data_IF_804954408751
#
_entry.id   IF_804954408751
#
_cell.length_a   1.000
_cell.length_b   1.000
_cell.length_c   1.000
_cell.angle_alpha   90.00
_cell.angle_beta   90.00
_cell.angle_gamma   90.00
#
_symmetry.space_group_name_H-M   'P 1'
#
loop_
_entity.id
_entity.type
_entity.pdbx_description
1 polymer ?
#
# COMPACT_ATOMS: atom_id res chain seq x y z
N UNK A 1 19.36 -4.58 -1.01
CA UNK A 1 19.08 -3.21 -1.39
C UNK A 1 19.48 -2.71 -2.67
N UNK A 2 18.41 -2.33 -3.79
CA UNK A 2 19.05 -2.28 -5.39
C UNK A 2 19.04 -0.40 -5.25
N UNK A 3 20.06 0.17 -6.22
CA UNK A 3 20.49 1.07 -6.50
C UNK A 3 20.16 2.00 -7.61
N UNK A 4 19.09 2.91 -7.32
CA UNK A 4 18.27 3.42 -8.42
C UNK A 4 18.86 4.80 -8.90
N UNK A 5 18.81 4.61 -10.54
CA UNK A 5 20.38 5.82 -11.04
C UNK A 5 19.57 6.76 -12.03
N UNK A 6 18.02 6.18 -11.95
CA UNK A 6 17.17 6.64 -13.41
C UNK A 6 16.10 6.81 -12.71
N UNK A 7 14.97 8.13 -13.53
CA UNK A 7 13.52 7.59 -13.35
C UNK A 7 13.14 6.57 -13.93
N UNK A 8 13.54 6.03 -15.17
CA UNK A 8 13.34 4.91 -15.84
C UNK A 8 13.75 3.64 -14.89
N UNK A 9 14.61 3.79 -14.13
CA UNK A 9 15.17 2.47 -13.50
C UNK A 9 14.08 2.14 -12.12
N UNK A 10 13.88 3.71 -11.74
CA UNK A 10 12.89 3.86 -10.33
C UNK A 10 11.45 3.22 -11.14
N UNK A 11 10.47 3.98 -12.36
CA UNK A 11 9.63 3.29 -12.33
C UNK A 11 9.34 1.69 -13.24
N UNK A 12 10.30 1.39 -13.33
CA UNK A 12 11.09 -0.20 -13.90
C UNK A 12 10.44 -1.39 -12.67
N UNK A 13 11.67 -0.74 -11.77
CA UNK A 13 11.45 -1.45 -10.27
C UNK A 13 9.96 -1.56 -9.72
N UNK A 14 9.76 -0.44 -9.42
CA UNK A 14 8.26 -0.34 -9.08
C UNK A 14 6.99 -1.07 -9.95
N UNK A 15 6.82 -1.12 -11.12
CA UNK A 15 6.18 -1.88 -12.20
C UNK A 15 6.07 -3.14 -11.91
N UNK A 16 7.84 -3.85 -11.70
CA UNK A 16 8.22 -5.16 -11.26
C UNK A 16 8.41 -5.77 -10.74
N UNK A 17 8.19 -4.88 -9.30
CA UNK A 17 7.55 -5.08 -7.69
C UNK A 17 6.07 -6.52 -7.67
N UNK A 18 5.46 -5.78 -8.93
CA UNK A 18 3.75 -6.90 -8.71
C UNK A 18 3.01 -6.05 -6.92
N UNK A 19 2.52 -6.58 -6.66
CA UNK A 19 2.30 -6.57 -5.24
C UNK A 19 2.84 -6.42 -4.29
N UNK A 20 4.27 -6.55 -4.52
CA UNK A 20 5.57 -6.35 -3.04
C UNK A 20 5.12 -4.92 -2.55
N UNK A 21 5.89 -4.77 -1.32
CA UNK A 21 5.49 -3.28 -0.87
C UNK A 21 7.26 -3.47 -1.11
N UNK A 22 7.00 -2.08 -1.51
CA UNK A 22 8.12 -1.27 -1.95
C UNK A 22 8.72 -0.77 -0.77
N UNK A 23 9.97 -0.30 -0.81
CA UNK A 23 10.57 1.33 0.51
C UNK A 23 11.62 1.69 -0.09
N UNK A 24 11.46 2.73 -0.38
CA UNK A 24 12.58 3.67 -1.13
C UNK A 24 12.86 4.87 -0.16
N UNK A 25 14.13 4.41 0.03
CA UNK A 25 15.18 5.45 1.05
C UNK A 25 15.81 6.40 0.15
N UNK A 26 15.43 7.47 0.38
CA UNK A 26 16.39 8.89 -0.07
C UNK A 26 17.15 9.16 0.49
N UNK A 27 18.41 9.09 -0.11
CA UNK A 27 19.33 9.06 0.58
C UNK A 27 20.63 10.41 -0.07
N UNK A 28 21.40 11.14 0.79
CA UNK A 28 22.22 11.72 0.16
C UNK A 28 24.00 11.42 1.02
N UNK A 29 24.92 11.34 0.05
CA UNK A 29 26.19 11.01 0.77
C UNK A 29 27.16 11.70 1.23
N UNK A 30 26.69 12.61 1.53
CA UNK A 30 27.24 13.83 3.39
C UNK A 30 25.85 13.73 3.98
N UNK A 31 25.19 13.22 3.72
CA UNK A 31 24.06 12.86 5.37
C UNK A 31 24.53 12.02 6.17
N UNK A 32 25.10 12.46 7.39
CA UNK A 32 25.24 11.96 8.37
C UNK A 32 24.27 11.08 8.92
N UNK A 33 22.85 11.45 8.98
CA UNK A 33 21.99 10.88 9.91
C UNK A 33 21.59 9.87 8.81
N UNK A 34 22.09 9.50 7.40
CA UNK A 34 21.46 8.67 6.29
C UNK A 34 22.31 7.24 6.58
N UNK A 35 23.80 7.48 6.83
CA UNK A 35 24.82 7.09 6.98
C UNK A 35 24.76 6.19 8.28
N UNK A 36 24.29 6.99 9.29
CA UNK A 36 23.89 6.16 10.94
C UNK A 36 22.74 5.20 10.55
N UNK A 37 21.62 5.46 9.88
CA UNK A 37 20.58 4.74 9.35
C UNK A 37 20.46 3.57 8.22
N UNK A 38 21.42 3.64 7.61
CA UNK A 38 21.81 2.67 6.63
C UNK A 38 21.72 1.29 7.44
N UNK A 39 23.11 0.56 8.35
CA UNK A 39 23.18 -0.31 8.77
C UNK A 39 21.91 -1.37 9.38
N UNK A 40 20.83 -0.32 10.02
CA UNK A 40 19.71 -0.85 10.24
C UNK A 40 18.75 -1.34 9.59
N UNK A 41 18.51 -0.18 8.63
CA UNK A 41 18.06 -0.52 7.24
C UNK A 41 18.00 -1.93 6.72
N UNK A 42 19.72 -2.03 6.33
CA UNK A 42 20.13 -3.30 5.84
C UNK A 42 19.76 -4.49 6.44
N UNK A 43 19.76 -4.46 7.83
CA UNK A 43 19.45 -5.66 8.43
C UNK A 43 17.79 -6.10 8.29
N UNK A 44 17.11 -4.66 8.41
CA UNK A 44 15.43 -5.18 8.18
C UNK A 44 15.11 -5.94 6.59
N UNK A 45 16.02 -5.06 5.84
CA UNK A 45 15.81 -5.74 4.44
C UNK A 45 16.29 -6.89 4.41
N UNK A 46 17.31 -7.67 4.98
CA UNK A 46 17.40 -9.21 5.43
C UNK A 46 16.70 -9.95 6.40
N UNK A 47 16.09 -9.25 6.58
CA UNK A 47 14.82 -9.53 7.76
C UNK A 47 13.92 -9.58 7.26
N UNK A 48 13.38 -8.70 6.15
CA UNK A 48 11.93 -9.11 5.09
C UNK A 48 12.54 -8.92 3.56
N UNK A 49 12.96 -10.28 3.20
CA UNK A 49 13.14 -10.79 2.15
C UNK A 49 11.84 -10.63 1.11
N UNK A 50 10.71 -10.41 1.05
CA UNK A 50 9.72 -10.46 0.30
C UNK A 50 9.38 -9.00 0.01
N UNK A 51 10.55 -8.04 1.09
CA UNK A 51 9.70 -6.62 0.99
C UNK A 51 10.99 -6.05 -0.24
N UNK A 52 10.86 -5.38 -1.13
CA UNK A 52 11.57 -4.65 -2.25
C UNK A 52 12.38 -3.08 -1.52
N UNK A 53 13.42 -2.97 -1.02
CA UNK A 53 14.15 -2.19 -1.01
C UNK A 53 15.07 -1.08 -2.21
N UNK A 54 14.32 -0.13 -1.95
CA UNK A 54 15.13 0.61 -3.08
C UNK A 54 16.11 1.83 -2.35
N UNK A 55 17.48 2.51 -2.88
CA UNK A 55 17.68 3.49 -2.44
C UNK A 55 18.04 4.48 -3.29
N UNK A 56 17.92 5.69 -3.58
CA UNK A 56 17.95 6.74 -4.32
C UNK A 56 19.05 7.80 -3.81
N UNK A 57 20.05 8.02 -4.30
CA UNK A 57 20.95 9.27 -4.16
C UNK A 57 20.34 10.71 -4.31
N UNK A 58 19.65 10.89 -3.53
CA UNK A 58 19.41 12.77 -3.82
C UNK A 58 19.90 13.71 -5.02
N UNK A 59 21.08 13.58 -5.01
CA UNK A 59 22.06 14.46 -5.71
C UNK A 59 22.35 14.07 -7.30
N UNK A 60 22.08 12.33 -7.12
CA UNK A 60 22.55 12.04 -8.52
C UNK A 60 20.95 11.76 -9.62
N UNK A 61 20.04 11.93 -8.62
CA UNK A 61 18.68 12.20 -8.86
C UNK A 61 17.55 13.35 -8.42
N UNK A 62 18.25 14.46 -8.64
CA UNK A 62 17.69 16.22 -7.92
C UNK A 62 16.39 16.01 -8.39
N UNK A 63 16.39 15.97 -10.24
CA UNK A 63 15.07 16.02 -10.57
C UNK A 63 13.73 15.14 -10.40
N UNK A 64 14.05 14.15 -9.90
CA UNK A 64 12.46 12.81 -10.00
C UNK A 64 12.74 12.94 -8.15
N UNK A 65 13.59 13.50 -7.47
CA UNK A 65 13.50 13.67 -5.65
C UNK A 65 12.87 14.77 -5.67
N UNK A 66 12.81 15.72 -6.41
CA UNK A 66 11.71 16.80 -6.62
C UNK A 66 10.43 16.63 -6.80
N UNK A 67 10.56 16.19 -7.83
CA UNK A 67 8.86 15.92 -8.44
C UNK A 67 8.44 15.10 -7.40
N UNK A 68 9.14 14.09 -6.82
CA UNK A 68 8.39 13.28 -5.44
C UNK A 68 8.20 13.69 -4.49
N UNK A 69 8.00 15.13 -3.83
CA UNK A 69 8.53 16.11 -2.99
C UNK A 69 9.35 15.63 -1.72
N UNK A 70 10.59 15.32 -2.38
CA UNK A 70 11.46 14.59 -0.93
C UNK A 70 12.07 16.48 -1.05
N UNK A 71 12.36 17.01 0.55
CA UNK A 71 12.48 18.18 0.84
C UNK A 71 13.68 18.19 1.56
N UNK A 72 13.74 16.93 2.69
CA UNK A 72 14.53 16.63 3.72
C UNK A 72 15.41 15.14 3.28
N UNK A 73 16.66 15.15 4.08
CA UNK A 73 17.41 13.20 3.93
C UNK A 73 17.10 13.09 5.41
N UNK A 74 17.49 11.74 5.99
CA UNK A 74 16.92 10.88 4.72
C UNK A 74 15.40 10.88 4.83
N UNK A 75 14.70 10.32 3.71
CA UNK A 75 13.33 10.21 3.29
C UNK A 75 12.72 8.53 3.01
N UNK A 76 11.48 8.89 3.13
CA UNK A 76 10.84 7.46 2.76
C UNK A 76 9.74 7.36 2.72
N UNK A 77 9.59 7.31 0.96
CA UNK A 77 8.33 6.51 0.50
C UNK A 77 8.00 4.78 0.47
N UNK A 78 6.72 4.75 1.10
CA UNK A 78 6.40 2.92 0.59
C UNK A 78 5.31 3.41 -0.75
N UNK A 79 5.47 2.18 -1.18
CA UNK A 79 4.66 1.78 -2.47
C UNK A 79 4.22 0.16 -2.53
N UNK A 80 3.06 0.12 -2.96
CA UNK A 80 2.27 -1.14 -3.45
C UNK A 80 1.44 -1.23 -4.42
N UNK A 81 1.50 -2.04 -5.46
CA UNK A 81 1.05 -2.60 -6.53
C UNK A 81 0.27 -1.43 -6.68
N UNK A 82 -1.66 -1.46 -7.47
CA UNK A 82 -2.20 -0.83 -7.64
C UNK A 82 -2.04 0.55 -6.51
N UNK A 83 -2.29 0.63 -5.73
CA UNK A 83 -2.99 1.10 -4.16
C UNK A 83 -1.92 2.12 -4.48
N UNK A 84 -0.61 2.53 -5.06
CA UNK A 84 0.37 3.43 -4.99
C UNK A 84 1.05 3.44 -4.06
N UNK A 85 1.67 4.95 -4.19
CA UNK A 85 2.16 4.92 -2.64
C UNK A 85 1.38 5.68 -1.28
N UNK A 86 1.51 4.40 -0.71
CA UNK A 86 1.37 4.09 1.24
C UNK A 86 1.16 5.02 2.17
N UNK A 87 3.09 5.62 2.05
CA UNK A 87 3.55 6.24 3.28
C UNK A 87 4.49 7.42 2.54
N UNK A 88 4.23 8.47 3.63
CA UNK A 88 5.83 9.70 2.79
C UNK A 88 5.82 10.27 4.13
N UNK A 89 7.42 9.79 4.14
CA UNK A 89 7.97 10.63 5.63
C UNK A 89 9.44 10.88 6.18
N UNK A 90 10.19 11.87 6.63
CA UNK A 90 11.27 11.40 6.87
C UNK A 90 11.69 10.66 8.37
N UNK A 91 12.80 10.29 8.59
CA UNK A 91 12.96 9.36 9.59
C UNK A 91 14.59 9.11 9.91
N UNK A 92 14.80 9.64 10.94
CA UNK A 92 16.05 9.40 11.81
C UNK A 92 16.67 8.01 12.71
N UNK A 93 17.39 7.82 12.50
CA UNK A 93 17.84 6.63 13.28
C UNK A 93 17.05 6.14 15.07
N UNK A 94 16.98 7.46 15.66
CA UNK A 94 15.83 7.51 16.70
C UNK A 94 14.42 7.59 16.49
N UNK A 95 14.09 7.48 15.55
CA UNK A 95 12.60 6.94 14.99
C UNK A 95 12.73 6.14 14.46
N UNK A 96 13.39 4.85 14.11
CA UNK A 96 13.34 3.85 13.01
C UNK A 96 12.05 3.42 13.53
N UNK A 97 11.66 3.14 14.97
CA UNK A 97 10.76 2.60 14.88
C UNK A 97 8.90 3.04 13.81
N UNK A 98 9.28 4.08 13.79
CA UNK A 98 8.10 4.45 12.68
C UNK A 98 8.26 3.53 11.26
N UNK A 99 9.63 3.47 10.79
CA UNK A 99 9.75 2.67 9.43
C UNK A 99 9.18 0.78 9.80
N UNK A 100 9.26 0.56 10.91
CA UNK A 100 8.99 -0.47 11.35
C UNK A 100 7.01 -0.76 11.54
N UNK A 101 6.83 -0.07 12.09
CA UNK A 101 5.39 -0.07 12.33
C UNK A 101 4.51 0.47 10.32
N UNK A 102 5.55 1.27 9.86
CA UNK A 102 5.02 1.19 8.69
C UNK A 102 5.02 -0.07 8.04
N UNK A 103 5.97 -0.74 7.89
CA UNK A 103 6.16 -2.29 7.33
C UNK A 103 5.10 -3.27 7.78
N UNK A 104 4.69 -3.11 9.29
CA UNK A 104 3.94 -3.84 10.12
C UNK A 104 2.21 -3.55 9.54
N UNK A 105 2.05 -2.14 9.28
CA UNK A 105 0.68 -1.85 9.02
C UNK A 105 0.60 -2.24 7.54
N UNK A 106 1.58 -2.13 6.70
CA UNK A 106 1.44 -2.36 5.03
C UNK A 106 1.97 -3.80 4.88
N UNK A 107 2.24 -4.87 5.23
CA UNK A 107 3.02 -6.11 5.46
C UNK A 107 1.91 -7.41 4.41
N UNK A 108 0.80 -7.38 4.78
CA UNK A 108 -0.23 -8.29 4.39
C UNK A 108 -0.84 -7.63 2.60
N UNK A 109 -0.43 -8.75 2.11
CA UNK A 109 -1.47 -8.50 0.72
C UNK A 109 -2.90 -8.32 1.31
N UNK A 110 -3.25 -7.01 0.73
CA UNK A 110 -5.06 -6.86 1.05
C UNK A 110 -5.61 -7.13 -0.17
N UNK A 111 -5.50 -8.82 0.05
CA UNK A 111 -6.20 -9.61 -1.11
C UNK A 111 -7.98 -8.55 -0.93
N UNK A 112 -7.97 -7.85 -2.07
CA UNK A 112 -9.24 -7.26 -2.68
C UNK A 112 -9.92 -8.23 -3.17
N UNK A 113 -10.14 -9.80 -3.39
CA UNK A 113 -10.99 -10.95 -3.11
C UNK A 113 -12.70 -10.52 -2.86
N UNK A 114 -13.13 -8.72 -3.48
CA UNK A 114 -14.62 -9.17 -3.73
C UNK A 114 -15.12 -9.71 -4.85
N UNK A 115 -15.94 -10.81 -5.04
CA UNK A 115 -16.76 -11.29 -5.86
C UNK A 115 -16.62 -10.68 -7.34
N UNK A 116 -16.31 -10.80 -8.42
CA UNK A 116 -16.65 -9.90 -9.78
C UNK A 116 -17.50 -9.64 -9.12
N UNK A 117 -18.01 -8.00 -9.54
CA UNK A 117 -19.62 -7.45 -9.97
C UNK A 117 -20.04 -8.05 -11.05
N UNK A 118 -20.54 -8.83 -10.98
CA UNK A 118 -21.51 -9.63 -11.98
C UNK A 118 -22.03 -8.48 -12.79
N UNK A 119 -22.17 -8.33 -13.86
CA UNK A 119 -23.09 -7.85 -15.14
C UNK A 119 -24.24 -7.38 -14.59
N UNK A 120 -25.19 -6.93 -14.46
CA UNK A 120 -26.44 -6.77 -13.63
C UNK A 120 -27.13 -6.53 -15.12
N UNK A 121 -27.77 -8.07 -15.63
CA UNK A 121 -28.99 -8.07 -16.29
C UNK A 121 -29.94 -9.14 -15.49
N UNK A 122 -31.23 -8.75 -15.77
CA UNK A 122 -32.18 -10.17 -15.55
C UNK A 122 -32.36 -10.60 -13.87
N UNK A 123 -33.80 -10.45 -13.53
CA UNK A 123 -34.44 -11.04 -12.35
C UNK A 123 -34.86 -12.55 -13.15
N UNK A 124 -35.00 -13.59 -11.87
CA UNK A 124 -36.00 -14.31 -12.06
C UNK A 124 -35.98 -14.79 -10.86
N UNK A 125 -36.72 -14.92 -9.78
CA UNK A 125 -37.66 -15.72 -9.23
C UNK A 125 -37.53 -16.33 -7.94
N UNK A 126 -37.59 -16.18 -6.84
CA UNK A 126 -37.20 -16.65 -5.30
C UNK A 126 -38.48 -17.76 -5.43
N UNK A 127 -38.59 -18.70 -5.22
CA UNK A 127 -39.48 -20.12 -4.27
C UNK A 127 -38.57 -20.79 -3.41
N UNK A 128 -39.04 -20.50 -2.40
CA UNK A 128 -38.81 -21.38 -1.64
C UNK A 128 -40.07 -21.54 -0.30
N UNK A 129 -40.74 -23.27 -0.34
CA UNK A 129 -41.52 -23.45 0.34
C UNK A 129 -41.33 -23.47 1.83
N UNK A 130 -42.64 -24.52 2.77
CA UNK A 130 -43.34 -23.81 3.22
C UNK A 130 -43.75 -24.30 4.60
N UNK A 131 -44.48 -23.36 5.85
CA UNK A 131 -44.80 -24.19 6.81
C UNK A 131 -46.19 -23.50 7.57
N UNK A 132 -47.51 -23.77 7.45
CA UNK A 132 -48.75 -23.41 8.42
C UNK A 132 -48.18 -22.63 10.15
N UNK A 133 -49.45 -22.05 10.51
CA UNK A 133 -50.56 -21.65 10.38
C UNK A 133 -51.03 -20.91 12.10
N UNK A 134 -52.58 -21.33 12.00
CA UNK A 134 -53.42 -20.16 11.54
C UNK A 134 -54.00 -19.14 12.71
N UNK A 135 -55.17 -18.42 12.15
CA UNK A 135 -56.21 -17.44 12.60
C UNK A 135 -56.34 -16.06 13.29
N UNK A 136 -57.27 -15.32 12.62
CA UNK A 136 -58.68 -15.45 12.87
C UNK A 136 -59.39 -14.74 12.34
N UNK A 137 -60.06 -13.81 11.49
CA UNK A 137 -61.24 -12.60 10.95
C UNK A 137 -61.01 -11.60 11.30
N UNK A 138 -61.30 -10.73 10.92
CA UNK A 138 -62.72 -10.44 9.61
C UNK A 138 -62.88 -8.97 9.28
N UNK A 139 -63.59 -8.68 7.78
CA UNK A 139 -63.94 -7.13 7.50
C UNK A 139 -64.11 -6.23 7.80
N UNK A 140 -63.89 -5.01 7.12
CA UNK A 140 -65.08 -4.74 5.93
C UNK A 140 -65.14 -2.82 5.62
N UNK A 141 -64.79 -3.14 4.28
CA UNK A 141 -65.92 -1.84 4.01
C UNK A 141 -65.63 -0.37 4.60
N UNK A 142 -65.71 1.10 4.23
CA UNK A 142 -66.21 1.31 2.36
C UNK A 142 -66.19 2.98 2.68
N UNK A 143 -65.87 3.25 1.24
CA UNK A 143 -65.81 4.89 0.76
C UNK A 143 -66.08 5.94 2.05
N UNK A 144 -65.03 6.36 1.98
CA UNK A 144 -65.88 8.37 1.18
C UNK A 144 -64.38 9.50 0.92
#
# INVERSE_FOLDING_TARGET
MIDIHSTQEFLSALSEAGDRLVIVEFYGTWCASCKALFPKLCRTAQENPEILFLKVNFDENKPMCKSLNVKVLPYFHFYRGAHGQLESFSCSLAKFQKIKDAIKTHRQPHCNIGPAKAVGDLNLESISAPIEKPAVSTQTSDSL
#
